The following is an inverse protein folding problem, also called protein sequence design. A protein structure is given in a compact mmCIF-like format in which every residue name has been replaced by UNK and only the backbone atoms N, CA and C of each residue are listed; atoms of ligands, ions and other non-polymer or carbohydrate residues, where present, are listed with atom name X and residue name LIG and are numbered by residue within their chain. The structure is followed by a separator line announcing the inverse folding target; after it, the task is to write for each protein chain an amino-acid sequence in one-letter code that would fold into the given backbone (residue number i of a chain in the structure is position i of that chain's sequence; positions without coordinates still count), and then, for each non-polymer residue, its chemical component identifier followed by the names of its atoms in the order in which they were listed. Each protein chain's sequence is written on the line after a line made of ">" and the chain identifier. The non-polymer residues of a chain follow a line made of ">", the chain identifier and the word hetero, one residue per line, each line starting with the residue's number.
data_IF_380745820557
#
_entry.id   IF_380745820557
#
_cell.length_a   1.000
_cell.length_b   1.000
_cell.length_c   1.000
_cell.angle_alpha   90.00
_cell.angle_beta   90.00
_cell.angle_gamma   90.00
#
_symmetry.space_group_name_H-M   'P 1'
#
loop_
_entity.id
_entity.type
_entity.pdbx_description
1 polymer ?
#
# COMPACT_ATOMS: atom_id res chain seq x y z
N UNK A 1 13.62 10.31 9.09
CA UNK A 1 12.68 10.42 9.65
C UNK A 1 11.96 9.74 10.13
N UNK A 2 11.67 9.63 11.80
CA UNK A 2 10.38 8.71 11.57
C UNK A 2 9.67 9.96 12.74
N UNK A 3 8.07 9.54 12.14
CA UNK A 3 6.55 10.74 12.75
C UNK A 3 5.57 9.98 12.86
N UNK A 4 4.94 9.32 14.26
CA UNK A 4 3.68 9.11 14.51
C UNK A 4 2.88 9.11 15.60
N UNK A 5 1.86 9.08 15.74
CA UNK A 5 0.67 8.76 16.58
C UNK A 5 0.44 7.45 16.55
N UNK A 6 0.70 6.68 17.50
CA UNK A 6 0.23 5.35 17.83
C UNK A 6 -0.77 5.31 19.32
N UNK A 7 -1.65 5.06 18.89
CA UNK A 7 -2.85 4.57 20.16
C UNK A 7 -2.61 3.79 20.89
N UNK A 8 -3.68 3.01 21.11
CA UNK A 8 -3.32 1.88 22.59
C UNK A 8 -2.34 0.42 21.75
N UNK A 9 -1.51 -0.29 22.40
CA UNK A 9 -1.12 -1.63 22.09
C UNK A 9 -0.53 -1.55 20.52
N UNK A 10 -0.52 -0.91 19.69
CA UNK A 10 0.61 -0.61 18.69
C UNK A 10 2.03 -0.91 18.35
N UNK A 11 2.28 -1.57 17.85
CA UNK A 11 3.59 -2.53 17.67
C UNK A 11 3.94 -1.60 16.19
N UNK A 12 4.97 -0.77 16.49
CA UNK A 12 5.55 -0.63 15.02
C UNK A 12 7.55 -0.72 15.14
N UNK A 13 7.57 -1.57 13.97
CA UNK A 13 9.24 -1.68 13.69
C UNK A 13 9.62 -1.61 12.43
N UNK A 14 10.81 -1.23 11.80
CA UNK A 14 11.28 -0.97 10.73
C UNK A 14 12.66 -0.71 10.57
N UNK A 15 13.28 -0.61 9.27
CA UNK A 15 15.04 -0.50 9.03
C UNK A 15 14.74 1.03 8.07
N UNK A 16 15.54 1.81 8.32
CA UNK A 16 15.19 3.12 8.02
C UNK A 16 16.80 3.41 7.54
N UNK A 17 17.01 3.00 6.00
CA UNK A 17 18.37 3.50 5.59
C UNK A 17 18.29 4.62 4.44
N UNK A 18 19.39 5.44 4.71
CA UNK A 18 19.80 6.30 3.56
C UNK A 18 17.95 7.35 3.29
N UNK A 19 17.97 8.60 4.26
CA UNK A 19 16.99 9.36 3.88
C UNK A 19 15.26 8.99 4.33
N UNK A 20 15.56 7.71 4.48
CA UNK A 20 13.91 6.90 4.54
C UNK A 20 12.64 8.10 5.35
N UNK A 21 11.77 7.95 5.16
CA UNK A 21 10.62 8.89 5.87
C UNK A 21 9.75 8.13 6.06
N UNK A 22 9.42 7.70 7.51
CA UNK A 22 7.65 7.33 7.68
C UNK A 22 7.17 8.28 8.42
N UNK A 23 5.64 8.12 8.07
CA UNK A 23 4.89 8.84 8.74
C UNK A 23 3.06 8.85 9.35
N UNK A 24 2.56 8.21 10.05
CA UNK A 24 1.41 8.02 9.98
C UNK A 24 0.89 8.13 10.97
N UNK A 25 -0.57 8.54 11.35
CA UNK A 25 -1.45 7.93 12.18
C UNK A 25 -2.38 6.56 12.18
N UNK A 26 -2.25 6.09 14.14
CA UNK A 26 -1.99 4.94 13.82
C UNK A 26 -3.29 4.54 14.29
N UNK A 27 -4.11 3.54 14.47
CA UNK A 27 -5.18 3.09 15.16
C UNK A 27 -4.44 2.30 16.16
N UNK A 28 -5.53 1.65 17.55
CA UNK A 28 -5.61 0.37 18.52
C UNK A 28 -4.62 -0.62 17.72
N UNK A 29 -4.10 -1.94 18.46
CA UNK A 29 -3.83 -2.99 17.98
C UNK A 29 -3.20 -3.36 16.86
N UNK A 30 -2.55 -2.56 16.07
CA UNK A 30 -2.00 -2.32 14.38
C UNK A 30 -0.74 -2.93 14.88
N UNK A 31 -0.22 -3.79 13.72
CA UNK A 31 1.05 -3.92 13.67
C UNK A 31 1.76 -3.75 12.30
N UNK A 32 2.97 -2.54 12.21
CA UNK A 32 3.87 -2.33 11.04
C UNK A 32 4.68 -2.59 11.21
N UNK A 33 4.79 -3.25 9.82
CA UNK A 33 7.02 -3.31 9.74
C UNK A 33 7.20 -2.89 8.24
N UNK A 34 8.27 -2.03 7.93
CA UNK A 34 8.76 -1.64 6.87
C UNK A 34 10.16 -1.39 6.95
N UNK A 35 10.69 -1.83 5.71
CA UNK A 35 12.09 -1.83 5.16
C UNK A 35 12.13 -0.32 4.31
N UNK A 36 12.58 0.71 4.28
CA UNK A 36 12.71 1.96 3.74
C UNK A 36 14.46 1.89 2.93
N UNK A 37 14.79 1.88 2.38
CA UNK A 37 15.96 2.64 1.86
C UNK A 37 16.19 3.40 0.59
N UNK A 38 17.09 4.51 0.44
CA UNK A 38 17.74 5.38 -0.60
C UNK A 38 16.38 6.57 -0.92
N UNK A 39 16.00 7.44 0.18
CA UNK A 39 15.02 8.13 0.04
C UNK A 39 13.43 7.54 -0.14
N UNK A 40 13.27 6.45 0.58
CA UNK A 40 11.65 5.67 0.16
C UNK A 40 11.18 6.49 1.21
N UNK A 41 9.38 6.89 0.85
CA UNK A 41 8.75 7.38 1.44
C UNK A 41 7.31 6.38 2.05
N UNK A 42 7.23 6.56 3.29
CA UNK A 42 5.63 5.80 3.56
C UNK A 42 5.06 6.73 4.33
N UNK A 43 4.11 7.60 4.15
CA UNK A 43 2.96 7.71 3.93
C UNK A 43 1.52 7.14 4.88
N UNK A 44 0.90 7.42 5.73
CA UNK A 44 -0.80 7.11 6.12
C UNK A 44 -1.47 7.27 7.13
N UNK A 45 -3.05 6.79 6.77
CA UNK A 45 -3.67 6.36 8.44
C UNK A 45 -3.98 5.11 8.36
N UNK A 46 -3.96 4.87 9.60
CA UNK A 46 -4.05 3.16 9.37
C UNK A 46 -5.16 3.02 10.28
N UNK A 47 -6.15 2.14 10.46
CA UNK A 47 -7.13 1.93 11.18
C UNK A 47 -6.87 1.09 12.74
N UNK A 48 -7.36 0.05 13.10
CA UNK A 48 -7.45 -0.41 14.16
C UNK A 48 -7.59 -2.06 14.09
N UNK A 49 -6.59 -3.10 14.72
CA UNK A 49 -6.14 -4.41 13.59
C UNK A 49 -5.79 -4.34 12.60
N UNK A 50 -4.89 -3.29 12.00
CA UNK A 50 -4.12 -3.61 10.62
C UNK A 50 -2.89 -3.96 10.86
N UNK A 51 -2.68 -4.59 9.75
CA UNK A 51 -1.28 -5.47 9.40
C UNK A 51 -0.80 -4.96 8.21
N UNK A 52 0.63 -4.20 8.37
CA UNK A 52 1.39 -3.78 7.28
C UNK A 52 2.29 -4.00 6.95
N UNK A 53 2.92 -4.48 6.10
CA UNK A 53 4.43 -5.04 5.74
C UNK A 53 4.80 -4.25 4.28
N UNK A 54 5.49 -3.35 4.34
CA UNK A 54 6.26 -2.53 3.39
C UNK A 54 7.31 -2.82 3.22
N UNK A 55 8.20 -2.83 2.01
CA UNK A 55 9.19 -3.13 1.45
C UNK A 55 9.30 -1.55 0.66
N UNK A 56 10.28 -1.09 0.91
CA UNK A 56 10.76 0.50 -0.44
C UNK A 56 11.76 0.45 -0.56
N UNK A 57 12.05 0.37 -2.13
CA UNK A 57 13.78 0.83 -2.35
C UNK A 57 13.79 2.12 -3.28
N UNK A 58 14.83 2.58 -2.93
CA UNK A 58 15.62 3.99 -4.22
C UNK A 58 14.14 4.67 -4.55
N UNK A 59 13.93 5.85 -3.92
CA UNK A 59 12.88 6.82 -3.92
C UNK A 59 11.50 6.36 -4.12
N UNK A 60 11.03 5.01 -3.64
CA UNK A 60 9.66 4.52 -3.59
C UNK A 60 9.12 5.34 -2.99
N UNK A 61 8.07 5.18 -3.13
CA UNK A 61 7.01 6.59 -2.83
C UNK A 61 5.59 5.78 -2.74
N UNK A 62 4.61 5.50 -1.15
CA UNK A 62 3.90 4.87 -0.79
C UNK A 62 2.81 5.81 0.07
N UNK A 63 1.48 6.34 -0.14
CA UNK A 63 0.22 6.78 0.38
C UNK A 63 -0.92 5.78 0.70
N UNK A 64 -1.52 5.91 1.95
CA UNK A 64 -2.68 5.25 1.94
C UNK A 64 -3.43 5.30 3.17
N UNK A 65 -4.92 5.31 2.88
CA UNK A 65 -5.80 4.56 4.31
C UNK A 65 -6.18 3.87 4.08
N UNK A 66 -5.55 2.99 5.25
CA UNK A 66 -6.37 1.96 5.66
C UNK A 66 -7.34 1.90 6.49
N UNK A 67 -8.70 1.50 6.06
CA UNK A 67 -10.24 1.18 7.53
C UNK A 67 -9.66 -0.22 8.05
N UNK A 68 -10.75 -0.55 9.06
CA UNK A 68 -10.08 -1.38 10.10
C UNK A 68 -9.97 -2.80 9.66
N UNK A 69 -9.25 -3.74 10.27
CA UNK A 69 -8.78 -5.01 10.01
C UNK A 69 -8.37 -5.17 8.57
N UNK A 70 -7.31 -4.14 7.96
CA UNK A 70 -6.82 -4.41 6.87
C UNK A 70 -5.62 -5.10 6.63
N UNK A 71 -5.19 -5.85 5.98
CA UNK A 71 -3.99 -6.45 5.78
C UNK A 71 -3.83 -6.35 4.78
N UNK A 72 -2.00 -5.27 4.48
CA UNK A 72 -1.37 -4.96 3.30
C UNK A 72 -0.24 -5.27 2.95
N UNK A 73 0.70 -5.91 2.07
CA UNK A 73 1.67 -6.59 2.02
C UNK A 73 2.37 -5.70 0.33
N UNK A 74 3.48 -4.96 0.35
CA UNK A 74 3.75 -4.69 -1.22
C UNK A 74 5.45 -4.08 -1.43
N UNK A 75 5.81 -4.44 -2.01
CA UNK A 75 7.46 -3.98 -2.56
C UNK A 75 7.24 -3.31 -3.67
N UNK A 76 7.77 -2.44 -3.36
CA UNK A 76 7.99 -0.97 -4.69
C UNK A 76 9.99 -1.11 -4.56
N UNK A 77 10.05 -1.11 -5.69
CA UNK A 77 11.36 -0.65 -6.31
C UNK A 77 11.25 0.14 -7.19
N UNK A 78 12.74 0.77 -7.20
CA UNK A 78 12.91 1.82 -8.00
C UNK A 78 11.63 3.02 -8.29
N UNK A 79 11.82 4.02 -7.81
CA UNK A 79 11.02 5.16 -8.23
C UNK A 79 9.31 4.44 -8.42
N UNK A 80 9.04 3.40 -7.92
CA UNK A 80 7.65 3.12 -8.03
C UNK A 80 6.26 3.88 -6.88
N UNK A 81 5.98 4.33 -7.00
CA UNK A 81 4.17 5.28 -6.77
C UNK A 81 3.17 4.54 -6.42
N UNK A 82 2.86 4.20 -4.92
CA UNK A 82 1.39 3.65 -5.00
C UNK A 82 0.62 4.63 -4.02
N UNK A 83 -0.68 4.88 -4.58
CA UNK A 83 -1.64 5.63 -3.57
C UNK A 83 -3.15 4.66 -3.53
N UNK A 84 -3.71 5.07 -2.19
CA UNK A 84 -4.73 3.71 -2.35
C UNK A 84 -5.49 4.47 -0.73
N UNK A 85 -6.98 4.17 -1.03
CA UNK A 85 -8.03 4.29 0.24
C UNK A 85 -8.66 2.76 -0.27
N UNK A 86 -8.68 2.51 0.83
CA UNK A 86 -9.46 0.98 1.34
C UNK A 86 -9.85 0.84 2.30
N UNK A 87 -11.01 0.51 2.03
CA UNK A 87 -12.20 -0.34 3.28
C UNK A 87 -11.99 -1.49 4.25
N UNK A 88 -13.07 -1.47 4.90
CA UNK A 88 -12.58 -2.33 6.03
C UNK A 88 -12.54 -3.76 5.62
N UNK A 89 -11.82 -4.78 6.26
CA UNK A 89 -12.18 -6.44 6.14
C UNK A 89 -10.98 -7.22 4.87
N UNK A 90 -9.97 -6.49 4.21
CA UNK A 90 -9.51 -6.43 3.06
C UNK A 90 -8.44 -7.05 3.37
N UNK A 91 -7.78 -7.68 2.35
CA UNK A 91 -6.22 -8.40 1.71
C UNK A 91 -5.64 -7.80 0.52
N UNK A 92 -5.01 -6.72 0.52
CA UNK A 92 -4.30 -6.32 -0.70
C UNK A 92 -2.51 -6.66 -0.81
N UNK A 93 -2.32 -7.42 -1.57
CA UNK A 93 -0.92 -7.42 -2.08
C UNK A 93 -0.15 -6.78 -3.18
N UNK A 94 0.61 -6.41 -3.31
CA UNK A 94 1.51 -5.51 -4.82
C UNK A 94 2.62 -5.88 -4.72
N UNK A 95 3.54 -5.70 -5.75
CA UNK A 95 4.72 -5.52 -6.40
C UNK A 95 4.28 -4.44 -7.64
N UNK A 96 5.23 -3.51 -7.30
CA UNK A 96 5.62 -2.73 -8.34
C UNK A 96 6.90 -2.35 -8.66
N UNK A 97 7.44 -2.51 -9.78
CA UNK A 97 8.68 -2.71 -9.80
C UNK A 97 9.05 -1.28 -11.11
N UNK A 98 10.30 -0.51 -10.94
CA UNK A 98 10.51 0.35 -12.55
C UNK A 98 9.98 1.49 -12.77
N UNK A 99 9.24 2.45 -12.07
CA UNK A 99 8.65 3.72 -12.63
C UNK A 99 7.09 3.16 -12.33
N UNK A 100 7.07 2.03 -11.79
CA UNK A 100 5.53 1.63 -11.81
C UNK A 100 4.05 2.80 -10.88
N UNK A 101 2.96 3.01 -11.30
CA UNK A 101 2.61 3.89 -10.68
C UNK A 101 1.02 2.72 -10.86
N UNK A 102 0.37 2.76 -9.52
CA UNK A 102 -1.29 2.74 -9.14
C UNK A 102 -1.43 3.28 -8.31
N UNK A 103 -2.53 3.73 -8.65
CA UNK A 103 -3.86 4.32 -8.13
C UNK A 103 -5.30 3.83 -7.62
N UNK A 104 -5.73 3.41 -6.64
CA UNK A 104 -6.68 1.76 -6.57
C UNK A 104 -7.19 2.89 -4.95
N UNK A 105 -8.72 2.79 -5.61
CA UNK A 105 -9.93 2.82 -4.27
C UNK A 105 -10.46 1.07 -4.00
N UNK A 106 -10.81 0.38 -3.14
CA UNK A 106 -11.14 -0.73 -2.88
C UNK A 106 -12.34 -0.73 -1.59
N UNK A 107 -13.52 -0.94 -1.79
CA UNK A 107 -14.49 -1.40 -0.71
C UNK A 107 -14.17 -2.60 0.08
N UNK A 108 -15.09 -2.32 1.20
CA UNK A 108 -14.72 -3.64 2.25
C UNK A 108 -15.05 -5.21 1.45
N UNK A 109 -13.61 -6.12 2.23
CA UNK A 109 -14.00 -7.30 2.19
C UNK A 109 -13.48 -7.38 0.54
N UNK A 110 -12.46 -6.88 0.48
CA UNK A 110 -11.85 -7.02 -1.17
C UNK A 110 -10.50 -8.07 -0.91
N UNK A 111 -10.29 -8.86 -1.65
CA UNK A 111 -9.06 -9.48 -2.35
C UNK A 111 -8.32 -9.03 -3.44
N UNK A 112 -7.16 -8.50 -3.33
CA UNK A 112 -6.57 -7.46 -4.34
C UNK A 112 -4.86 -8.46 -4.54
N UNK A 113 -4.75 -8.63 -5.89
CA UNK A 113 -3.21 -9.45 -5.80
C UNK A 113 -3.05 -8.41 -7.75
N UNK A 114 -2.33 -7.49 -6.83
CA UNK A 114 -1.03 -6.87 -8.29
C UNK A 114 0.45 -7.29 -8.38
N UNK A 115 0.81 -7.21 -9.58
CA UNK A 115 2.13 -7.03 -10.17
C UNK A 115 2.13 -5.74 -11.28
N UNK A 116 3.00 -4.95 -11.02
CA UNK A 116 3.32 -3.66 -11.94
C UNK A 116 4.50 -4.48 -12.79
N UNK A 117 4.92 -4.05 -13.91
CA UNK A 117 6.50 -4.56 -14.44
C UNK A 117 6.76 -2.75 -14.93
N UNK A 118 8.09 -2.82 -15.18
CA UNK A 118 8.50 -1.49 -15.57
C UNK A 118 7.30 -0.30 -16.49
N UNK A 119 7.43 0.90 -16.15
CA UNK A 119 6.23 1.94 -16.52
C UNK A 119 4.81 1.28 -16.21
N UNK A 120 4.55 0.41 -15.70
CA UNK A 120 3.13 0.03 -15.92
C UNK A 120 2.52 1.00 -15.11
N UNK A 121 1.17 1.55 -15.51
CA UNK A 121 0.18 2.60 -15.16
C UNK A 121 -0.53 1.51 -14.93
N UNK A 122 -1.99 1.62 -13.69
CA UNK A 122 -2.57 1.16 -13.44
C UNK A 122 -3.67 2.19 -12.30
N UNK A 123 -5.04 2.28 -12.53
CA UNK A 123 -6.08 2.72 -11.46
C UNK A 123 -7.28 1.99 -11.68
N UNK A 124 -7.77 1.97 -10.89
CA UNK A 124 -8.85 1.53 -10.44
C UNK A 124 -9.64 1.91 -9.20
N UNK A 125 -11.75 1.79 -9.03
CA UNK A 125 -12.39 1.53 -8.41
C UNK A 125 -13.11 0.38 -8.02
N UNK A 126 -13.06 -0.29 -6.86
CA UNK A 126 -13.37 -1.88 -6.66
C UNK A 126 -14.84 -1.46 -5.64
N UNK A 127 -15.50 -1.95 -6.09
CA UNK A 127 -16.81 -2.14 -4.84
C UNK A 127 -16.53 -3.53 -3.73
N UNK A 128 -17.35 -3.50 -2.97
CA UNK A 128 -17.30 -4.70 -1.43
C UNK A 128 -16.98 -6.16 -2.44
N UNK A 129 -16.68 -6.80 -1.70
CA UNK A 129 -16.29 -8.34 -1.89
C UNK A 129 -15.67 -8.25 -3.30
N UNK A 130 -14.92 -7.77 -3.98
CA UNK A 130 -14.60 -7.62 -4.99
C UNK A 130 -13.10 -8.73 -4.99
N UNK A 131 -13.05 -9.64 -5.86
CA UNK A 131 -11.67 -10.11 -6.37
C UNK A 131 -10.81 -9.81 -7.38
N UNK A 132 -9.55 -9.17 -7.10
CA UNK A 132 -8.91 -8.81 -8.50
C UNK A 132 -7.84 -9.28 -8.53
N UNK A 133 -7.35 -9.97 -9.40
CA UNK A 133 -5.78 -10.39 -9.56
C UNK A 133 -5.16 -10.00 -10.98
N UNK A 134 -3.50 -9.17 -11.10
CA UNK A 134 -3.59 -8.14 -12.71
C UNK A 134 -2.07 -8.94 -12.10
N UNK A 135 -1.32 -8.58 -13.57
CA UNK A 135 -0.20 -8.57 -13.38
C UNK A 135 0.12 -7.49 -15.33
N UNK A 136 0.47 -6.20 -15.01
CA UNK A 136 0.83 -5.63 -16.22
C UNK A 136 1.93 -5.85 -16.41
N UNK A 137 2.37 -6.09 -17.74
CA UNK A 137 3.60 -6.12 -17.71
C UNK A 137 4.02 -4.68 -18.57
N UNK A 138 5.30 -4.56 -18.85
CA UNK A 138 6.05 -3.03 -19.84
C UNK A 138 5.43 -2.29 -20.18
N UNK A 139 5.53 -0.85 -19.60
CA UNK A 139 4.49 0.27 -20.18
C UNK A 139 2.54 -0.03 -20.67
N UNK A 140 2.58 -1.33 -19.71
CA UNK A 140 0.89 -2.01 -19.62
C UNK A 140 0.44 -0.51 -18.34
N UNK A 141 -0.91 -0.30 -19.73
CA UNK A 141 -1.80 1.24 -18.61
C UNK A 141 -3.08 0.24 -18.84
N UNK A 142 -3.75 0.13 -17.64
CA UNK A 142 -5.17 -0.12 -17.17
C UNK A 142 -5.94 1.07 -16.81
N UNK A 143 -7.62 1.24 -16.70
CA UNK A 143 -8.13 1.34 -15.85
C UNK A 143 -9.70 0.36 -15.81
N UNK A 144 -10.08 0.51 -14.76
CA UNK A 144 -11.05 -0.47 -14.58
C UNK A 144 -12.04 0.16 -13.32
N UNK A 145 -13.14 -0.28 -13.17
CA UNK A 145 -14.27 0.11 -12.42
C UNK A 145 -15.12 -0.77 -11.89
N UNK A 146 -15.00 -1.77 -10.71
CA UNK A 146 -15.67 -3.10 -10.78
C UNK A 146 -16.91 -2.59 -9.37
N UNK A 147 -17.71 -2.40 -9.78
CA UNK A 147 -19.36 -1.89 -9.14
C UNK A 147 -20.01 -3.58 -8.74
N UNK A 148 -20.14 -3.95 -7.24
CA UNK A 148 -20.89 -5.28 -7.12
C UNK A 148 -22.38 -4.74 -7.46
N UNK A 149 -22.96 -5.78 -7.89
CA UNK A 149 -24.56 -5.75 -7.91
C UNK A 149 -25.05 -6.31 -6.70
#
# INVERSE_FOLDING_TARGET
>A
MTSGVLKNNGITGGVLEDNGITSGVFGDNRITRGVLKNNGIARGVFGDNDIIRRVLEDNGITSGVLEDNGITGGVLEDNGITSGVFGDNRITRGVLKNNGIARCVFGDNDIIRRVLEDNGITSGVFGDNGITSGVLGDNGITSGVLEDN
#
